data_IF_233757461417
#
_entry.id   IF_233757461417
#
_cell.length_a   1.000
_cell.length_b   1.000
_cell.length_c   1.000
_cell.angle_alpha   90.00
_cell.angle_beta   90.00
_cell.angle_gamma   90.00
#
_symmetry.space_group_name_H-M   'P 1'
#
loop_
_entity.id
_entity.type
_entity.pdbx_description
1 polymer ?
#
# COMPACT_ATOMS: atom_id res chain seq x y z
N UNK A 1 47.84 -19.67 -14.35
CA UNK A 1 48.03 -18.21 -14.50
C UNK A 1 47.04 -17.24 -13.84
N UNK A 2 47.05 -16.75 -12.79
CA UNK A 2 45.71 -15.95 -13.27
C UNK A 2 46.00 -14.35 -12.90
N UNK A 3 45.95 -13.62 -14.08
CA UNK A 3 45.79 -12.60 -14.42
C UNK A 3 46.06 -11.32 -13.84
N UNK A 4 46.78 -10.27 -13.70
CA UNK A 4 46.98 -9.37 -12.93
C UNK A 4 45.58 -8.30 -12.78
N UNK A 5 45.21 -8.20 -11.69
CA UNK A 5 43.62 -6.95 -11.82
C UNK A 5 44.70 -5.64 -12.12
N UNK A 6 43.44 -5.25 -12.74
CA UNK A 6 43.95 -3.38 -12.92
C UNK A 6 43.10 -2.72 -12.04
N UNK A 7 43.52 -1.21 -11.29
CA UNK A 7 42.84 -0.82 -10.77
C UNK A 7 41.87 0.28 -11.79
N UNK A 8 40.59 0.39 -11.72
CA UNK A 8 39.84 1.48 -12.52
C UNK A 8 40.03 2.75 -11.87
N UNK A 9 39.21 3.94 -12.72
CA UNK A 9 39.58 5.26 -12.29
C UNK A 9 38.49 5.08 -10.81
N UNK A 10 37.40 4.39 -11.36
CA UNK A 10 36.52 4.34 -10.13
C UNK A 10 37.06 4.04 -8.57
N UNK A 11 38.59 3.44 -8.49
CA UNK A 11 39.57 3.16 -7.66
C UNK A 11 39.28 1.56 -7.28
N UNK A 12 38.28 0.70 -7.64
CA UNK A 12 37.97 -0.62 -7.64
C UNK A 12 38.71 -1.28 -8.54
N UNK A 13 39.44 -2.74 -7.81
CA UNK A 13 39.94 -3.66 -8.84
C UNK A 13 39.45 -4.47 -9.47
N UNK A 14 39.73 -5.18 -10.46
CA UNK A 14 39.41 -6.35 -11.60
C UNK A 14 40.26 -6.46 -12.96
N UNK A 15 39.61 -7.91 -13.68
CA UNK A 15 40.32 -7.98 -14.51
C UNK A 15 39.51 -7.79 -15.97
N UNK A 16 38.29 -7.18 -15.97
CA UNK A 16 36.87 -6.85 -16.58
C UNK A 16 37.42 -5.67 -17.45
N UNK A 17 36.67 -5.18 -18.70
CA UNK A 17 36.76 -3.92 -19.41
C UNK A 17 36.55 -3.21 -18.50
N UNK A 18 35.09 -3.34 -17.82
CA UNK A 18 34.40 -2.22 -17.04
C UNK A 18 34.26 -2.81 -15.74
N UNK A 19 34.09 -1.83 -14.37
CA UNK A 19 34.32 -2.01 -13.42
C UNK A 19 32.65 -2.37 -12.60
N UNK A 20 32.51 -3.84 -12.46
CA UNK A 20 31.47 -4.33 -12.51
C UNK A 20 31.03 -4.25 -10.92
N UNK A 21 31.50 -3.51 -10.09
CA UNK A 21 30.87 -3.27 -8.74
C UNK A 21 30.20 -1.79 -8.74
N UNK A 22 30.99 -0.96 -9.95
CA UNK A 22 30.23 0.05 -10.31
C UNK A 22 28.87 0.27 -10.96
N UNK A 23 28.82 -1.27 -11.96
CA UNK A 23 27.85 -1.56 -12.69
C UNK A 23 26.89 -1.93 -11.98
N UNK A 24 27.19 -3.13 -10.54
CA UNK A 24 26.50 -3.52 -9.80
C UNK A 24 25.57 -2.53 -8.72
N UNK A 25 25.89 -1.20 -8.40
CA UNK A 25 25.82 -0.47 -7.36
C UNK A 25 24.34 0.61 -8.17
N UNK A 26 25.28 0.74 -10.10
CA UNK A 26 24.21 1.53 -10.45
C UNK A 26 22.68 0.81 -10.90
N UNK A 27 23.00 -0.35 -11.12
CA UNK A 27 21.67 -1.38 -11.61
C UNK A 27 20.78 -1.27 -10.11
N UNK A 28 21.70 -1.42 -8.92
CA UNK A 28 20.70 -1.71 -7.51
C UNK A 28 19.95 -0.38 -7.23
N UNK A 29 20.99 0.92 -7.35
CA UNK A 29 20.21 2.34 -7.50
C UNK A 29 19.13 1.92 -8.22
N UNK A 30 19.36 1.93 -9.71
CA UNK A 30 17.81 1.57 -10.65
C UNK A 30 16.87 0.96 -10.20
N UNK A 31 17.57 -0.27 -9.62
CA UNK A 31 16.25 -1.01 -9.30
C UNK A 31 15.26 -0.93 -8.07
N UNK A 32 15.82 0.46 -6.72
CA UNK A 32 15.77 0.61 -5.83
C UNK A 32 14.36 1.68 -6.62
N UNK A 33 15.09 2.62 -7.28
CA UNK A 33 14.32 3.58 -8.03
C UNK A 33 13.19 3.30 -8.52
N UNK A 34 13.53 2.34 -9.35
CA UNK A 34 12.02 1.66 -10.25
C UNK A 34 10.78 0.97 -8.86
N UNK A 35 11.21 0.84 -7.79
CA UNK A 35 10.56 -0.02 -7.05
C UNK A 35 10.04 0.84 -5.93
N UNK A 36 10.29 2.18 -5.93
CA UNK A 36 9.72 3.43 -4.91
C UNK A 36 9.10 4.00 -5.93
N UNK A 37 9.33 4.13 -7.78
CA UNK A 37 7.99 4.82 -8.54
C UNK A 37 7.01 3.79 -9.10
N UNK A 38 7.18 2.25 -9.49
CA UNK A 38 5.79 1.25 -9.27
C UNK A 38 5.42 1.83 -7.73
N UNK A 39 5.78 1.93 -6.14
CA UNK A 39 4.65 1.84 -5.22
C UNK A 39 4.21 3.13 -5.36
N UNK A 40 4.93 4.53 -5.86
CA UNK A 40 4.30 5.87 -5.52
C UNK A 40 2.86 5.62 -6.76
N UNK A 41 2.85 5.29 -7.86
CA UNK A 41 2.54 4.96 -8.65
C UNK A 41 0.66 3.95 -8.22
N UNK A 42 1.36 3.47 -7.73
CA UNK A 42 0.26 2.19 -7.07
C UNK A 42 -0.43 3.05 -5.85
N UNK A 43 0.03 4.11 -5.04
CA UNK A 43 -0.22 5.11 -3.99
C UNK A 43 -1.23 5.85 -4.66
N UNK A 44 -0.94 6.60 -5.62
CA UNK A 44 -1.44 7.66 -6.58
C UNK A 44 -2.41 7.23 -7.13
N UNK A 45 -2.58 5.89 -7.62
CA UNK A 45 -3.63 5.29 -8.41
C UNK A 45 -5.04 5.05 -7.55
N UNK A 46 -4.56 4.80 -6.32
CA UNK A 46 -5.52 4.40 -5.32
C UNK A 46 -7.23 4.89 -5.50
N UNK A 47 -8.31 4.17 -5.08
CA UNK A 47 -9.52 4.78 -5.23
C UNK A 47 -9.10 5.30 -3.87
N UNK A 48 -8.83 5.58 -2.70
CA UNK A 48 -8.90 5.60 -1.40
C UNK A 48 -7.52 6.36 -1.05
N UNK A 49 -7.11 7.24 -0.09
CA UNK A 49 -6.00 8.33 0.23
C UNK A 49 -5.55 7.23 1.01
N UNK A 50 -3.88 6.54 0.50
CA UNK A 50 -3.30 5.74 1.36
C UNK A 50 -1.43 6.17 1.27
N UNK A 51 -1.45 7.23 1.22
CA UNK A 51 -0.26 8.17 1.12
C UNK A 51 0.50 8.53 2.41
N UNK A 52 -0.40 8.51 3.63
CA UNK A 52 -0.30 8.70 4.91
C UNK A 52 -0.07 7.36 5.71
N UNK A 53 -0.70 5.93 5.29
CA UNK A 53 -0.05 5.10 6.34
C UNK A 53 1.32 4.37 5.98
N UNK A 54 1.65 3.68 7.15
CA UNK A 54 2.14 2.27 7.26
C UNK A 54 2.52 1.90 5.81
N UNK A 55 3.72 1.38 5.31
CA UNK A 55 3.73 0.52 3.89
C UNK A 55 2.91 -0.52 4.04
N UNK A 56 3.12 -1.29 4.60
CA UNK A 56 2.33 -2.51 5.15
C UNK A 56 0.75 -2.41 5.02
N UNK A 57 0.07 -1.50 5.78
CA UNK A 57 -1.30 -1.06 5.91
C UNK A 57 -1.77 -0.76 4.65
N UNK A 58 -0.92 0.33 4.05
CA UNK A 58 -1.29 0.88 2.41
C UNK A 58 -1.06 -0.71 1.70
N UNK A 59 -0.48 -1.57 1.92
CA UNK A 59 -0.74 -2.28 0.52
C UNK A 59 -1.39 -3.46 0.82
N UNK A 60 -1.88 -4.09 2.12
CA UNK A 60 -3.03 -4.54 2.93
C UNK A 60 -4.56 -4.28 2.01
N UNK A 61 -4.61 -2.75 2.49
CA UNK A 61 -5.78 -1.72 2.53
C UNK A 61 -5.71 -2.37 0.51
N UNK A 62 -4.77 -1.66 -0.42
CA UNK A 62 -4.98 -2.15 -1.54
C UNK A 62 -5.24 -3.59 -2.05
N UNK A 63 -4.85 -4.63 -1.51
CA UNK A 63 -5.25 -6.03 -1.37
C UNK A 63 -6.64 -6.51 -1.13
N UNK A 64 -6.91 -5.46 -0.14
CA UNK A 64 -8.51 -5.55 -0.01
C UNK A 64 -9.49 -5.00 -1.05
N UNK A 65 -9.35 -3.74 -1.89
CA UNK A 65 -9.80 -3.09 -2.04
C UNK A 65 -9.93 -3.75 -3.90
N UNK A 66 -8.75 -4.32 -4.32
CA UNK A 66 -8.63 -5.35 -5.00
C UNK A 66 -9.34 -6.70 -5.31
N UNK A 67 -9.58 -6.88 -4.30
CA UNK A 67 -10.05 -8.57 -3.68
C UNK A 67 -11.81 -8.35 -3.82
N UNK A 68 -12.12 -6.86 -3.62
CA UNK A 68 -13.79 -6.47 -3.35
C UNK A 68 -13.95 -6.32 -4.78
N UNK A 69 -13.43 -5.49 -5.50
CA UNK A 69 -13.67 -5.44 -6.82
C UNK A 69 -13.62 -6.42 -7.68
N UNK A 70 -12.97 -7.47 -7.30
CA UNK A 70 -13.32 -8.90 -8.07
C UNK A 70 -14.48 -9.58 -7.55
N UNK A 71 -15.02 -8.79 -6.80
CA UNK A 71 -16.67 -9.53 -6.14
C UNK A 71 -16.54 -10.11 -4.67
N UNK A 72 -15.26 -10.00 -4.01
CA UNK A 72 -15.49 -11.15 -3.15
C UNK A 72 -16.01 -10.26 -1.78
N UNK A 73 -16.91 -10.86 -0.99
CA UNK A 73 -17.27 -10.55 0.11
C UNK A 73 -16.58 -9.91 0.90
N UNK A 74 -17.41 -8.38 1.39
CA UNK A 74 -16.73 -7.66 2.45
C UNK A 74 -16.36 -8.42 3.96
N UNK A 75 -17.29 -9.58 4.09
CA UNK A 75 -17.69 -10.24 5.27
C UNK A 75 -16.14 -11.47 5.60
N UNK A 76 -15.51 -11.53 4.58
CA UNK A 76 -14.50 -12.14 4.02
C UNK A 76 -12.90 -11.69 4.72
N UNK A 77 -13.37 -10.24 4.96
CA UNK A 77 -12.24 -9.53 5.73
C UNK A 77 -12.57 -9.10 7.09
N UNK A 78 -13.92 -9.66 7.20
CA UNK A 78 -14.60 -9.23 8.58
C UNK A 78 -15.02 -7.87 8.86
N UNK A 79 -14.98 -7.74 7.85
CA UNK A 79 -15.82 -6.13 7.59
C UNK A 79 -17.48 -6.35 8.30
N UNK A 80 -17.94 -5.07 8.67
CA UNK A 80 -19.07 -4.86 9.24
C UNK A 80 -20.07 -3.80 8.60
N UNK A 81 -21.31 -4.18 8.16
CA UNK A 81 -22.06 -3.36 8.08
C UNK A 81 -22.49 -2.26 8.93
N UNK A 82 -22.55 -1.43 9.29
CA UNK A 82 -22.71 -0.40 10.30
C UNK A 82 -24.26 -0.47 10.24
N UNK A 83 -24.93 -0.23 11.61
CA UNK A 83 -26.57 -0.03 11.77
C UNK A 83 -26.76 0.75 12.59
N UNK A 84 -25.86 1.27 13.31
CA UNK A 84 -25.87 1.94 14.39
C UNK A 84 -26.05 3.89 13.44
N UNK A 85 -27.00 4.43 13.98
CA UNK A 85 -26.84 6.28 13.81
C UNK A 85 -27.61 6.11 11.95
N UNK A 86 -28.23 4.44 11.76
CA UNK A 86 -29.03 4.87 10.10
C UNK A 86 -28.11 4.47 9.09
N UNK A 87 -26.27 4.11 9.14
CA UNK A 87 -25.58 4.37 8.25
C UNK A 87 -25.13 2.91 7.78
N UNK A 88 -26.68 2.41 7.11
CA UNK A 88 -26.78 0.84 6.83
C UNK A 88 -25.90 0.48 5.11
N UNK A 89 -25.63 2.05 4.65
CA UNK A 89 -24.54 1.78 3.66
C UNK A 89 -23.28 1.87 3.89
N UNK A 90 -22.46 2.31 5.46
CA UNK A 90 -21.59 2.09 5.65
C UNK A 90 -20.94 0.80 6.06
N UNK A 91 -19.61 0.43 5.47
CA UNK A 91 -19.03 -0.60 5.77
C UNK A 91 -17.36 -0.13 6.41
N UNK A 92 -17.53 -1.10 7.85
CA UNK A 92 -16.08 -1.18 7.95
C UNK A 92 -15.27 -2.31 8.16
N UNK A 93 -14.10 -2.43 7.42
CA UNK A 93 -13.37 -3.33 7.47
C UNK A 93 -12.13 -3.17 7.77
N UNK A 94 -11.81 -4.16 9.20
CA UNK A 94 -10.77 -3.99 9.78
C UNK A 94 -9.15 -4.40 8.96
N UNK A 95 -8.40 -3.30 8.87
CA UNK A 95 -7.03 -3.39 8.20
C UNK A 95 -5.90 -3.48 9.10
N UNK A 96 -5.75 -4.88 10.20
CA UNK A 96 -4.94 -5.54 10.95
C UNK A 96 -5.98 -5.25 12.46
N UNK A 97 -4.90 -4.83 13.38
CA UNK A 97 -5.36 -4.30 14.42
C UNK A 97 -5.88 -2.87 14.40
N UNK A 98 -5.46 -1.90 13.90
CA UNK A 98 -5.11 -0.50 14.64
C UNK A 98 -5.79 0.53 13.55
N UNK A 99 -6.37 -0.29 12.16
CA UNK A 99 -6.98 0.83 10.99
C UNK A 99 -8.16 -0.06 10.74
N UNK A 100 -8.93 0.75 10.10
CA UNK A 100 -10.48 0.38 9.24
C UNK A 100 -10.50 1.30 8.29
N UNK A 101 -10.69 0.43 7.21
CA UNK A 101 -11.02 0.91 5.60
C UNK A 101 -12.87 1.43 5.78
N UNK A 102 -13.21 2.05 5.39
CA UNK A 102 -14.83 2.47 5.19
C UNK A 102 -14.98 2.65 3.95
N UNK A 103 -15.96 2.12 4.00
CA UNK A 103 -16.67 2.26 2.77
C UNK A 103 -17.72 2.31 2.63
N UNK A 104 -18.46 2.82 0.92
CA UNK A 104 -20.18 3.05 1.34
C UNK A 104 -20.47 2.51 0.03
N UNK A 105 -21.52 1.05 0.73
CA UNK A 105 -22.28 0.39 -0.50
C UNK A 105 -23.37 1.33 -1.12
N UNK A 106 -23.59 1.02 -2.62
CA UNK A 106 -24.46 2.03 -3.27
C UNK A 106 -24.58 0.85 -4.27
N UNK A 107 -25.48 0.13 -3.85
CA UNK A 107 -26.13 -1.20 -4.42
C UNK A 107 -25.21 -2.00 -4.92
N UNK A 108 -24.33 -2.72 -3.98
CA UNK A 108 -23.52 -3.33 -4.89
C UNK A 108 -22.11 -3.11 -5.24
N UNK A 109 -22.26 -1.64 -5.27
CA UNK A 109 -20.82 -1.03 -5.36
C UNK A 109 -20.45 -0.30 -4.04
N UNK A 110 -19.09 -0.45 -3.82
CA UNK A 110 -17.93 -0.07 -3.14
C UNK A 110 -17.48 1.20 -3.60
N UNK A 111 -17.86 2.44 -2.75
CA UNK A 111 -17.16 3.74 -2.70
C UNK A 111 -16.30 3.42 -1.49
N UNK A 112 -14.75 3.88 -1.81
CA UNK A 112 -14.14 3.65 -0.85
C UNK A 112 -13.83 5.32 -0.01
N UNK A 113 -14.01 5.08 1.30
CA UNK A 113 -14.16 6.45 1.47
C UNK A 113 -12.89 6.84 2.30
N UNK A 114 -12.15 6.15 3.02
CA UNK A 114 -10.87 6.26 3.76
C UNK A 114 -10.78 5.27 4.76
N UNK A 115 -8.93 5.31 5.08
CA UNK A 115 -8.87 4.62 5.96
C UNK A 115 -8.04 4.99 7.09
N UNK A 116 -8.70 4.68 8.45
CA UNK A 116 -8.79 5.81 9.63
C UNK A 116 -8.13 5.01 10.69
N UNK A 117 -7.83 5.04 11.65
CA UNK A 117 -7.56 4.19 13.13
C UNK A 117 -8.65 4.07 13.68
N UNK A 118 -8.34 3.34 15.00
CA UNK A 118 -9.85 2.69 15.62
C UNK A 118 -10.05 3.92 16.48
N UNK A 119 -9.28 4.64 16.77
CA UNK A 119 -9.54 5.80 18.07
C UNK A 119 -10.17 7.04 17.22
N UNK A 120 -10.01 6.91 15.65
CA UNK A 120 -10.83 7.79 15.01
C UNK A 120 -12.10 7.56 14.82
N UNK A 121 -12.16 6.10 14.21
CA UNK A 121 -13.81 5.59 13.90
C UNK A 121 -14.66 5.73 14.98
N UNK A 122 -13.96 5.27 16.31
CA UNK A 122 -15.01 5.32 17.84
C UNK A 122 -15.53 6.81 18.02
N UNK A 123 -14.77 7.86 17.50
CA UNK A 123 -14.51 9.08 17.90
C UNK A 123 -15.80 9.85 16.92
N UNK A 124 -15.98 9.13 15.65
CA UNK A 124 -16.68 9.35 14.72
C UNK A 124 -18.00 8.76 15.16
N UNK A 125 -17.68 7.56 15.64
CA UNK A 125 -19.07 6.87 15.92
C UNK A 125 -19.79 7.47 16.73
N UNK A 126 -19.12 8.13 17.87
CA UNK A 126 -19.90 8.94 18.76
C UNK A 126 -20.43 10.15 18.32
N UNK A 127 -19.60 10.72 17.19
CA UNK A 127 -20.08 12.37 17.12
C UNK A 127 -21.09 12.10 16.09
N UNK A 128 -21.49 11.32 15.61
CA UNK A 128 -22.90 10.76 14.55
C UNK A 128 -22.79 10.06 13.11
N UNK A 129 -21.34 9.66 13.32
CA UNK A 129 -20.99 8.64 12.17
C UNK A 129 -19.93 9.47 10.77
N UNK A 130 -20.69 8.58 9.67
CA UNK A 130 -20.47 8.95 8.22
C UNK A 130 -21.23 9.74 7.82
N UNK A 131 -21.53 11.16 7.51
CA UNK A 131 -22.76 12.00 6.84
C UNK A 131 -22.50 11.75 5.16
#
# INVERSE_FOLDING_TARGET
MAGRKKTFRCGHRGKGQVCHRCQQEARQRQANAQTMAKWNEKVFSAPVRVDHLPKEIAEKTLQIIAELKDGKPYLDFKGKRMVVMGQRDVISIPIGKRYRLICRDLDGVFEYVEVITHETYNNRLTAGGWN
#
